data_IF_095643221168
#
_entry.id   IF_095643221168
#
_cell.length_a   1.000
_cell.length_b   1.000
_cell.length_c   1.000
_cell.angle_alpha   90.00
_cell.angle_beta   90.00
_cell.angle_gamma   90.00
#
_symmetry.space_group_name_H-M   'P 1'
#
loop_
_entity.id
_entity.type
_entity.pdbx_description
1 polymer ?
#
# COMPACT_ATOMS: atom_id res chain seq x y z
N UNK A 1 41.63 -7.85 5.85
CA UNK A 1 40.27 -7.58 6.15
C UNK A 1 39.84 -6.68 5.69
N UNK A 2 39.31 -7.29 4.49
CA UNK A 2 38.54 -6.64 3.21
C UNK A 2 37.06 -6.06 3.43
N UNK A 3 36.50 -4.92 3.36
CA UNK A 3 35.50 -4.51 2.89
C UNK A 3 34.44 -5.63 2.94
N UNK A 4 33.65 -4.81 3.87
CA UNK A 4 31.85 -5.36 3.68
C UNK A 4 31.31 -4.19 3.77
N UNK A 5 31.28 -3.66 2.73
CA UNK A 5 30.04 -2.81 2.13
C UNK A 5 29.69 -3.49 1.00
N UNK A 6 27.80 -3.62 1.44
CA UNK A 6 26.72 -4.24 0.64
C UNK A 6 26.50 -2.83 1.08
N UNK A 7 26.17 -1.88 0.03
CA UNK A 7 24.90 -0.94 -0.07
C UNK A 7 24.25 -1.10 -1.01
N UNK A 8 23.17 -0.99 -0.53
CA UNK A 8 21.70 -1.16 -1.86
C UNK A 8 21.05 -2.36 -1.90
N UNK A 9 19.74 -2.24 -1.47
CA UNK A 9 18.74 -3.55 -1.66
C UNK A 9 18.98 -3.99 -2.44
N UNK A 10 19.64 -5.59 -2.75
CA UNK A 10 19.62 -6.77 -3.76
C UNK A 10 18.23 -5.69 -4.29
N UNK A 11 18.60 -5.83 -5.65
CA UNK A 11 17.29 -5.61 -6.90
C UNK A 11 16.76 -6.99 -7.12
N UNK A 12 15.88 -6.57 -7.11
CA UNK A 12 15.03 -8.42 -7.32
C UNK A 12 15.54 -8.88 -8.33
N UNK A 13 16.29 -10.00 -8.42
CA UNK A 13 16.37 -10.46 -9.96
C UNK A 13 15.26 -10.44 -10.69
N UNK A 14 15.60 -10.18 -11.95
CA UNK A 14 14.45 -9.75 -13.04
C UNK A 14 13.88 -11.44 -13.18
N UNK A 15 13.06 -12.33 -13.79
CA UNK A 15 12.40 -13.22 -13.95
C UNK A 15 12.53 -13.10 -15.63
N UNK A 16 12.16 -11.89 -16.02
CA UNK A 16 12.58 -11.47 -17.61
C UNK A 16 13.45 -10.51 -18.09
N UNK A 17 14.09 -10.37 -19.19
CA UNK A 17 14.65 -9.41 -19.58
C UNK A 17 13.80 -8.58 -20.45
N UNK A 18 13.58 -7.27 -20.21
CA UNK A 18 12.62 -6.43 -20.99
C UNK A 18 13.66 -5.28 -21.68
N UNK A 19 13.48 -4.73 -23.25
CA UNK A 19 14.26 -3.87 -23.24
C UNK A 19 13.05 -2.41 -22.95
N UNK A 20 14.29 -1.40 -22.96
CA UNK A 20 14.02 -0.54 -22.64
C UNK A 20 12.21 0.35 -23.46
N UNK A 21 12.37 0.07 -24.60
CA UNK A 21 11.28 0.65 -24.93
C UNK A 21 9.90 -0.43 -25.29
N UNK A 22 10.23 -1.34 -24.16
CA UNK A 22 8.95 -2.62 -23.65
C UNK A 22 8.30 -2.04 -22.40
N UNK A 23 9.32 -1.75 -21.30
CA UNK A 23 9.36 -0.93 -20.06
C UNK A 23 8.21 -0.09 -19.90
N UNK A 24 8.22 1.31 -20.82
CA UNK A 24 7.29 2.09 -20.69
C UNK A 24 5.75 1.60 -21.19
N UNK A 25 5.67 1.01 -21.98
CA UNK A 25 4.41 0.28 -22.39
C UNK A 25 3.48 -0.31 -21.43
N UNK A 26 4.67 -1.45 -21.35
CA UNK A 26 3.69 -2.06 -20.34
C UNK A 26 4.10 -1.77 -18.77
N UNK A 27 4.92 -0.82 -18.26
CA UNK A 27 3.90 0.17 -17.14
C UNK A 27 2.82 0.48 -17.20
N UNK A 28 2.69 1.03 -18.18
CA UNK A 28 1.15 1.78 -18.38
C UNK A 28 0.25 0.96 -18.04
N UNK A 29 0.01 -0.46 -18.40
CA UNK A 29 -0.90 -1.63 -18.46
C UNK A 29 -0.80 -2.20 -17.03
N UNK A 30 0.67 -1.96 -16.19
CA UNK A 30 0.50 -2.57 -14.47
C UNK A 30 -0.20 -1.00 -14.14
N UNK A 31 0.10 -0.26 -15.00
CA UNK A 31 -0.73 1.18 -14.14
C UNK A 31 -2.05 0.98 -13.42
N UNK A 32 -2.63 0.58 -15.07
CA UNK A 32 -4.26 0.05 -15.38
C UNK A 32 -4.38 -0.90 -13.93
N UNK A 33 -3.88 -2.03 -13.37
CA UNK A 33 -3.67 -2.95 -12.66
C UNK A 33 -4.01 -2.27 -11.31
N UNK A 34 -3.15 -1.82 -11.07
CA UNK A 34 -2.83 -0.81 -9.98
C UNK A 34 -3.77 0.42 -9.60
N UNK A 35 -4.49 0.93 -10.77
CA UNK A 35 -5.32 1.76 -10.64
C UNK A 35 -6.58 1.31 -9.93
N UNK A 36 -7.35 -0.40 -10.93
CA UNK A 36 -8.28 -0.90 -10.49
C UNK A 36 -8.05 -1.38 -9.77
N UNK A 37 -7.03 -1.56 -8.68
CA UNK A 37 -7.16 -2.25 -7.56
C UNK A 37 -7.05 -1.37 -6.50
N UNK A 38 -6.47 0.01 -6.64
CA UNK A 38 -7.09 0.74 -5.58
C UNK A 38 -8.33 1.24 -5.75
N UNK A 39 -8.81 1.72 -6.85
CA UNK A 39 -9.85 1.90 -7.19
C UNK A 39 -11.43 0.71 -6.48
N UNK A 40 -10.90 -0.41 -6.38
CA UNK A 40 -11.69 -1.46 -6.15
C UNK A 40 -11.66 -1.05 -4.28
N UNK A 41 -10.62 -0.99 -3.58
CA UNK A 41 -10.07 -0.69 -2.38
C UNK A 41 -11.21 0.29 -1.38
N UNK A 42 -10.59 1.45 -2.50
CA UNK A 42 -11.57 2.94 -1.87
C UNK A 42 -12.81 3.02 -2.16
N UNK A 43 -13.49 2.28 -3.49
CA UNK A 43 -14.96 1.72 -3.66
C UNK A 43 -15.52 0.73 -2.21
N UNK A 44 -14.85 -0.46 -2.11
CA UNK A 44 -15.14 -1.01 -0.71
C UNK A 44 -15.47 -0.29 0.56
N UNK A 45 -15.29 0.82 0.64
CA UNK A 45 -15.21 1.87 1.61
C UNK A 45 -16.41 2.75 2.06
N UNK A 46 -17.08 2.98 0.25
CA UNK A 46 -17.73 3.79 -0.11
C UNK A 46 -19.33 3.46 -0.37
N UNK A 47 -19.13 1.68 0.28
CA UNK A 47 -20.18 1.16 -0.63
C UNK A 47 -21.04 0.56 -1.74
N UNK A 48 -19.99 1.19 -3.11
CA UNK A 48 -20.89 1.06 -4.41
C UNK A 48 -20.63 -0.17 -4.74
N UNK A 49 -20.24 -0.49 -6.06
CA UNK A 49 -20.57 -1.15 -7.23
C UNK A 49 -19.06 -1.66 -7.53
N UNK A 50 -18.71 -2.97 -6.23
CA UNK A 50 -17.59 -3.47 -6.13
C UNK A 50 -17.76 -4.44 -7.18
N UNK A 51 -18.55 -5.12 -8.52
CA UNK A 51 -18.31 -5.45 -9.86
C UNK A 51 -17.62 -5.09 -11.34
N UNK A 52 -17.84 -3.05 -10.89
CA UNK A 52 -17.34 -2.58 -12.27
C UNK A 52 -15.55 -2.59 -11.85
N UNK A 53 -15.65 -2.81 -10.60
CA UNK A 53 -13.61 -2.44 -10.15
C UNK A 53 -12.96 -4.23 -10.51
N UNK A 54 -14.01 -4.95 -10.32
CA UNK A 54 -13.64 -6.17 -10.45
C UNK A 54 -13.24 -6.32 -11.92
N UNK A 55 -14.12 -6.15 -12.85
CA UNK A 55 -14.14 -6.30 -14.05
C UNK A 55 -13.27 -5.69 -15.33
N UNK A 56 -12.82 -4.36 -14.10
CA UNK A 56 -11.83 -3.19 -14.62
C UNK A 56 -10.59 -4.14 -14.20
N UNK A 57 -9.71 -4.62 -13.09
CA UNK A 57 -9.59 -5.48 -12.61
C UNK A 57 -8.76 -6.64 -13.75
N UNK A 58 -10.14 -7.62 -13.88
CA UNK A 58 -9.77 -9.00 -14.51
C UNK A 58 -8.98 -8.71 -15.88
N UNK A 59 -9.87 -7.52 -16.82
CA UNK A 59 -9.58 -7.06 -17.89
C UNK A 59 -8.08 -6.16 -18.12
N UNK A 60 -7.96 -5.75 -17.48
CA UNK A 60 -6.39 -4.68 -17.14
C UNK A 60 -5.12 -5.89 -16.63
N UNK A 61 -5.49 -6.93 -15.93
CA UNK A 61 -4.66 -7.73 -15.48
C UNK A 61 -4.26 -9.17 -17.20
N UNK A 62 -5.59 -9.14 -17.69
CA UNK A 62 -5.73 -9.93 -18.87
C UNK A 62 -4.87 -9.09 -20.22
N UNK A 63 -5.00 -7.76 -20.11
CA UNK A 63 -4.44 -6.93 -20.90
C UNK A 63 -2.74 -7.13 -20.69
N UNK A 64 -2.10 -6.79 -19.64
CA UNK A 64 -0.87 -6.85 -19.44
C UNK A 64 -0.16 -8.22 -19.19
N UNK A 65 -1.13 -8.92 -19.38
CA UNK A 65 -0.81 -10.38 -19.51
C UNK A 65 -0.33 -10.98 -20.96
N UNK A 66 -1.26 -10.37 -21.37
CA UNK A 66 -1.30 -10.75 -22.82
C UNK A 66 -0.35 -9.84 -23.69
N UNK A 67 0.29 -8.92 -23.10
CA UNK A 67 1.55 -8.43 -23.73
C UNK A 67 2.60 -8.81 -23.72
N UNK A 68 3.28 -9.36 -22.37
CA UNK A 68 3.89 -10.61 -21.86
C UNK A 68 4.37 -11.34 -22.32
N UNK A 69 2.92 -12.03 -22.82
CA UNK A 69 3.11 -13.37 -23.53
C UNK A 69 3.21 -13.01 -24.57
N UNK A 70 2.77 -12.37 -25.70
CA UNK A 70 3.02 -12.16 -26.84
C UNK A 70 3.67 -11.37 -27.74
N UNK A 71 4.02 -9.85 -27.26
CA UNK A 71 4.55 -8.71 -27.53
C UNK A 71 5.84 -8.46 -27.03
N UNK A 72 6.31 -8.77 -25.91
CA UNK A 72 8.05 -8.98 -25.62
C UNK A 72 8.83 -9.75 -26.32
N UNK A 73 9.91 -9.36 -26.37
CA UNK A 73 10.75 -10.43 -26.68
C UNK A 73 11.18 -11.42 -26.25
N UNK A 74 11.51 -11.14 -24.58
CA UNK A 74 11.37 -12.34 -23.76
C UNK A 74 10.15 -13.35 -23.51
N UNK A 75 9.08 -13.50 -24.51
CA UNK A 75 8.24 -13.82 -24.39
C UNK A 75 8.20 -15.20 -23.85
N UNK A 76 9.14 -15.75 -24.40
CA UNK A 76 9.48 -17.48 -24.04
C UNK A 76 9.87 -17.74 -22.72
N UNK A 77 10.78 -17.13 -22.04
CA UNK A 77 10.41 -17.28 -20.63
C UNK A 77 9.77 -16.83 -19.15
N UNK A 78 8.49 -15.67 -20.01
CA UNK A 78 7.53 -15.62 -19.26
C UNK A 78 6.38 -16.53 -19.51
N UNK A 79 6.47 -16.83 -20.74
CA UNK A 79 5.18 -18.23 -21.33
C UNK A 79 6.08 -19.95 -20.46
N UNK A 80 7.31 -20.07 -20.31
CA UNK A 80 7.89 -20.95 -19.11
C UNK A 80 7.38 -20.62 -17.58
N UNK A 81 7.41 -19.33 -17.47
CA UNK A 81 7.09 -19.30 -15.78
C UNK A 81 5.61 -19.56 -15.59
N UNK A 82 4.87 -19.07 -16.45
CA UNK A 82 3.23 -19.89 -16.43
C UNK A 82 3.13 -21.43 -16.50
N UNK A 83 3.57 -21.65 -17.29
CA UNK A 83 3.57 -22.82 -18.13
C UNK A 83 3.75 -24.14 -16.92
N UNK A 84 4.80 -23.83 -16.91
CA UNK A 84 5.92 -24.46 -15.63
C UNK A 84 5.33 -24.97 -14.32
N UNK A 85 4.78 -23.60 -13.83
CA UNK A 85 4.61 -23.43 -12.37
C UNK A 85 5.93 -22.91 -11.73
N UNK A 86 7.01 -22.49 -12.17
CA UNK A 86 7.97 -22.36 -11.75
C UNK A 86 8.28 -21.07 -10.60
N UNK A 87 6.78 -20.12 -10.52
CA UNK A 87 6.76 -18.92 -10.04
C UNK A 87 5.49 -19.44 -8.71
N UNK A 88 5.89 -19.55 -7.49
CA UNK A 88 4.21 -19.95 -6.44
C UNK A 88 3.10 -19.19 -6.69
N UNK A 89 3.51 -18.32 -7.31
CA UNK A 89 2.27 -17.24 -7.70
C UNK A 89 1.75 -17.31 -9.29
N UNK A 90 1.91 -18.35 -10.31
CA UNK A 90 1.36 -18.08 -11.44
C UNK A 90 -0.04 -18.92 -11.18
N UNK A 91 -0.08 -19.79 -10.58
CA UNK A 91 -1.51 -19.98 -10.31
C UNK A 91 -2.38 -18.95 -10.15
N UNK A 92 -2.56 -17.97 -9.59
CA UNK A 92 -3.36 -16.37 -9.51
C UNK A 92 -3.56 -16.25 -10.86
N UNK A 93 -2.37 -16.24 -11.94
CA UNK A 93 -3.16 -15.97 -13.35
C UNK A 93 -3.92 -16.49 -13.84
N UNK A 94 -3.16 -17.68 -13.94
CA UNK A 94 -4.47 -19.26 -14.64
C UNK A 94 -6.07 -18.73 -13.59
N UNK A 95 -5.93 -18.47 -12.81
CA UNK A 95 -7.25 -18.53 -11.82
C UNK A 95 -8.24 -17.12 -12.00
N UNK A 96 -7.18 -16.29 -12.10
CA UNK A 96 -7.84 -14.92 -12.86
C UNK A 96 -8.02 -14.39 -14.57
N UNK A 97 -7.34 -15.43 -15.31
CA UNK A 97 -7.85 -15.50 -16.55
C UNK A 97 -8.89 -16.32 -17.02
N UNK A 98 -9.14 -17.71 -15.97
CA UNK A 98 -10.60 -18.15 -15.86
C UNK A 98 -11.45 -17.56 -15.60
N UNK A 99 -11.53 -16.48 -14.42
CA UNK A 99 -12.41 -15.24 -14.07
C UNK A 99 -13.10 -14.92 -15.40
N UNK A 100 -11.54 -14.16 -15.94
CA UNK A 100 -12.33 -13.22 -16.67
C UNK A 100 -12.87 -13.64 -17.63
N UNK A 101 -12.27 -15.17 -18.58
CA UNK A 101 -13.26 -15.55 -19.63
C UNK A 101 -14.86 -16.00 -19.63
N UNK A 102 -15.12 -16.15 -18.20
CA UNK A 102 -16.73 -16.37 -17.34
C UNK A 102 -16.99 -15.48 -17.65
N UNK A 103 -16.46 -14.05 -17.10
CA UNK A 103 -17.16 -12.60 -17.14
C UNK A 103 -17.33 -12.05 -18.64
N UNK A 104 -16.28 -12.47 -19.46
CA UNK A 104 -16.43 -12.07 -20.85
C UNK A 104 -17.18 -12.73 -22.23
N UNK A 105 -17.12 -14.28 -22.11
CA UNK A 105 -17.81 -15.29 -22.66
C UNK A 105 -19.09 -15.91 -22.40
N UNK A 106 -19.39 -15.77 -21.22
CA UNK A 106 -20.35 -16.13 -21.07
C UNK A 106 -21.79 -15.09 -20.02
N UNK A 107 -20.98 -13.86 -19.70
CA UNK A 107 -21.10 -12.60 -19.20
C UNK A 107 -21.92 -13.30 -17.76
N UNK A 108 -21.34 -14.25 -17.49
CA UNK A 108 -22.01 -14.35 -15.79
C UNK A 108 -21.40 -13.52 -15.18
N UNK A 109 -21.52 -13.05 -14.06
CA UNK A 109 -21.14 -11.94 -13.00
C UNK A 109 -20.00 -13.10 -12.31
N UNK A 110 -19.18 -12.89 -12.31
CA UNK A 110 -18.03 -12.94 -11.32
C UNK A 110 -17.72 -11.93 -10.53
N UNK A 111 -18.55 -11.95 -9.40
CA UNK A 111 -18.46 -10.51 -8.71
C UNK A 111 -17.51 -11.38 -7.31
N UNK A 112 -17.64 -10.46 -5.84
CA UNK A 112 -17.72 -10.88 -4.68
C UNK A 112 -18.92 -11.58 -4.19
N UNK A 113 -18.76 -12.65 -3.18
CA UNK A 113 -20.24 -13.10 -2.86
C UNK A 113 -21.09 -11.85 -1.96
N UNK A 114 -22.19 -12.29 -2.36
CA UNK A 114 -23.35 -11.49 -1.18
C UNK A 114 -23.32 -11.64 -0.07
N UNK A 115 -23.00 -13.19 0.54
CA UNK A 115 -23.63 -13.79 1.56
C UNK A 115 -22.25 -13.27 2.68
N UNK A 116 -21.43 -13.06 2.22
CA UNK A 116 -19.97 -12.48 2.93
C UNK A 116 -19.94 -10.74 2.79
N UNK A 117 -20.33 -9.72 2.98
CA UNK A 117 -20.21 -9.03 2.94
C UNK A 117 -19.86 -7.85 4.29
N UNK A 118 -18.72 -7.46 4.97
CA UNK A 118 -19.10 -6.45 5.52
C UNK A 118 -17.48 -5.80 5.35
N UNK A 119 -18.02 -4.51 5.17
CA UNK A 119 -17.03 -3.46 4.85
C UNK A 119 -18.01 -2.15 5.78
N UNK A 120 -17.21 -1.95 7.06
CA UNK A 120 -18.34 -1.07 7.63
C UNK A 120 -19.09 -1.59 8.93
N UNK A 121 -18.58 -1.34 9.89
CA UNK A 121 -19.24 -1.55 11.08
C UNK A 121 -19.33 -1.35 12.44
N UNK A 122 -19.71 -0.85 13.34
CA UNK A 122 -20.01 -0.55 14.73
C UNK A 122 -19.10 -1.26 15.46
N UNK A 123 -18.79 -2.40 15.49
CA UNK A 123 -18.77 -3.82 16.41
C UNK A 123 -17.01 -4.23 16.00
N UNK A 124 -16.66 -3.56 15.16
CA UNK A 124 -14.44 -3.95 14.89
C UNK A 124 -14.41 -5.20 14.48
N UNK A 125 -15.18 -5.91 14.05
CA UNK A 125 -14.91 -7.26 12.90
C UNK A 125 -15.47 -6.90 11.49
N UNK A 126 -14.75 -7.02 10.69
CA UNK A 126 -14.88 -6.61 9.48
C UNK A 126 -14.59 -8.10 8.52
N UNK A 127 -15.23 -8.62 7.43
CA UNK A 127 -14.92 -9.24 6.12
C UNK A 127 -15.12 -8.98 5.10
N UNK A 128 -13.84 -9.05 4.52
CA UNK A 128 -13.62 -8.70 3.13
C UNK A 128 -14.62 -9.64 2.10
N UNK A 129 -14.67 -8.99 0.92
CA UNK A 129 -15.33 -9.83 -0.18
C UNK A 129 -14.86 -10.57 -0.79
N UNK A 130 -15.23 -12.23 -0.82
CA UNK A 130 -14.68 -12.93 -1.12
C UNK A 130 -14.95 -13.92 -2.80
N UNK A 131 -14.08 -14.33 -3.31
CA UNK A 131 -15.16 -14.86 -4.65
C UNK A 131 -15.96 -15.63 -4.59
N UNK A 132 -16.71 -15.64 -5.26
CA UNK A 132 -17.76 -16.84 -5.04
C UNK A 132 -17.63 -17.84 -5.86
N UNK A 133 -18.42 -18.71 -5.88
CA UNK A 133 -18.21 -20.09 -6.68
C UNK A 133 -18.72 -19.67 -7.79
N UNK A 134 -18.09 -20.22 -8.85
CA UNK A 134 -18.90 -20.45 -10.08
C UNK A 134 -19.82 -21.73 -10.62
N UNK A 135 -20.48 -21.74 -10.90
CA UNK A 135 -21.32 -23.27 -10.86
C UNK A 135 -21.11 -23.85 -11.87
N UNK A 136 -21.13 -25.67 -12.07
CA UNK A 136 -20.71 -26.01 -13.40
C UNK A 136 -21.05 -26.03 -14.46
N UNK A 137 -22.83 -25.53 -13.97
CA UNK A 137 -22.92 -25.27 -15.63
C UNK A 137 -22.97 -24.18 -16.12
N UNK A 138 -22.04 -23.22 -15.90
CA UNK A 138 -21.15 -22.44 -16.63
C UNK A 138 -20.61 -22.21 -16.91
N UNK A 139 -19.35 -23.40 -16.20
CA UNK A 139 -17.71 -24.17 -16.45
C UNK A 139 -18.04 -24.70 -17.73
N UNK A 140 -19.42 -25.43 -18.14
CA UNK A 140 -19.52 -26.67 -19.05
C UNK A 140 -19.59 -25.84 -20.33
N UNK A 141 -20.18 -24.29 -20.49
CA UNK A 141 -20.20 -23.32 -21.48
C UNK A 141 -19.61 -22.85 -22.29
N UNK A 142 -17.96 -22.55 -21.46
CA UNK A 142 -16.51 -22.56 -21.25
C UNK A 142 -16.24 -23.46 -22.54
N UNK A 143 -15.04 -22.45 -23.39
CA UNK A 143 -14.19 -23.83 -24.21
C UNK A 143 -13.53 -24.86 -23.56
N UNK A 144 -13.15 -25.75 -23.91
CA UNK A 144 -12.21 -26.76 -23.00
C UNK A 144 -11.42 -26.02 -23.27
N UNK A 145 -10.25 -25.38 -22.98
CA UNK A 145 -9.12 -24.94 -23.10
C UNK A 145 -9.03 -23.83 -21.94
N UNK A 146 -10.68 -23.18 -22.08
CA UNK A 146 -10.62 -22.54 -20.75
C UNK A 146 -10.96 -23.46 -19.41
N UNK A 147 -11.59 -24.13 -19.23
CA UNK A 147 -12.46 -25.32 -18.43
C UNK A 147 -10.73 -25.98 -18.36
N UNK A 148 -9.85 -26.16 -18.13
CA UNK A 148 -8.63 -26.74 -17.87
C UNK A 148 -8.32 -25.97 -16.87
N UNK A 149 -8.55 -24.16 -16.80
CA UNK A 149 -8.21 -23.10 -15.26
C UNK A 149 -9.02 -23.73 -14.73
N UNK A 150 -9.81 -23.98 -14.06
CA UNK A 150 -11.09 -24.32 -13.26
C UNK A 150 -10.72 -24.61 -12.15
N UNK A 151 -9.44 -25.32 -12.06
CA UNK A 151 -8.77 -25.85 -10.95
C UNK A 151 -8.24 -25.22 -10.01
N UNK A 152 -7.47 -24.08 -11.01
CA UNK A 152 -6.27 -23.00 -10.58
C UNK A 152 -7.56 -21.80 -9.52
N UNK A 153 -8.68 -21.25 -10.36
CA UNK A 153 -9.77 -20.81 -9.22
C UNK A 153 -10.23 -20.87 -7.88
N UNK A 154 -10.71 -22.20 -8.25
CA UNK A 154 -10.79 -23.45 -7.17
C UNK A 154 -9.97 -23.48 -5.84
N UNK A 155 -8.42 -23.47 -6.54
CA UNK A 155 -7.53 -23.46 -5.48
C UNK A 155 -7.01 -22.05 -5.17
N UNK A 156 -7.27 -20.69 -5.71
CA UNK A 156 -6.43 -19.88 -5.55
C UNK A 156 -7.17 -18.58 -5.44
N UNK A 157 -8.58 -18.70 -5.92
CA UNK A 157 -9.66 -17.64 -5.98
C UNK A 157 -11.30 -18.20 -4.48
N UNK A 158 -11.55 -18.99 -5.11
CA UNK A 158 -12.47 -19.57 -4.67
C UNK A 158 -12.78 -19.00 -3.30
N UNK A 159 -13.71 -18.41 -2.66
CA UNK A 159 -13.57 -17.99 -1.02
C UNK A 159 -12.08 -17.50 -0.66
N UNK A 160 -11.29 -17.23 -1.69
CA UNK A 160 -10.34 -15.98 -1.21
C UNK A 160 -10.60 -14.58 -1.23
N UNK A 161 -10.15 -13.67 -0.28
CA UNK A 161 -10.52 -12.56 -0.35
C UNK A 161 -10.09 -11.69 -1.78
N UNK A 162 -10.86 -10.83 -1.67
CA UNK A 162 -10.63 -10.37 -3.27
C UNK A 162 -9.37 -9.72 -3.58
N UNK A 163 -9.27 -8.47 -2.43
CA UNK A 163 -8.07 -7.51 -2.62
C UNK A 163 -7.12 -7.99 -2.12
N UNK A 164 -7.07 -9.24 -1.68
CA UNK A 164 -5.65 -10.34 -1.53
C UNK A 164 -5.52 -10.94 -2.68
N UNK A 165 -6.19 -11.25 -3.71
CA UNK A 165 -6.00 -11.41 -4.63
C UNK A 165 -6.04 -10.69 -5.81
N UNK A 166 -5.93 -9.57 -5.54
CA UNK A 166 -5.40 -8.27 -6.32
C UNK A 166 -3.87 -7.92 -6.31
N UNK A 167 -3.89 -7.89 -4.95
CA UNK A 167 -2.31 -7.53 -4.37
C UNK A 167 -1.34 -9.01 -4.70
N UNK A 168 -1.80 -10.17 -4.57
CA UNK A 168 -1.52 -11.32 -5.23
C UNK A 168 -0.57 -11.14 -6.88
N UNK A 169 -1.58 -10.84 -7.43
CA UNK A 169 -1.42 -10.48 -9.07
C UNK A 169 -0.01 -9.35 -9.64
N UNK A 170 -0.25 -8.21 -8.48
CA UNK A 170 0.45 -7.15 -8.67
C UNK A 170 2.04 -7.88 -8.25
N UNK A 171 2.22 -8.01 -6.69
CA UNK A 171 2.85 -9.31 -6.39
C UNK A 171 4.05 -10.09 -6.95
N UNK A 172 2.97 -10.61 -8.27
CA UNK A 172 3.73 -11.33 -9.34
C UNK A 172 4.27 -11.09 -10.19
N UNK A 173 3.50 -9.58 -11.23
CA UNK A 173 4.24 -8.99 -11.63
C UNK A 173 5.54 -7.73 -11.04
N UNK A 174 5.56 -7.57 -10.40
CA UNK A 174 6.42 -6.97 -9.88
C UNK A 174 8.18 -7.98 -9.19
N UNK A 175 7.77 -8.76 -9.32
CA UNK A 175 8.92 -10.04 -9.24
C UNK A 175 9.12 -10.56 -9.86
N UNK A 176 8.14 -11.27 -11.04
CA UNK A 176 8.48 -11.09 -13.18
C UNK A 176 9.54 -9.96 -13.46
N UNK A 177 9.26 -8.76 -13.25
CA UNK A 177 10.66 -7.26 -13.23
C UNK A 177 9.96 -5.92 -12.87
N UNK A 178 10.49 -6.17 -11.66
CA UNK A 178 10.13 -4.32 -11.16
C UNK A 178 10.28 -3.10 -12.18
N UNK A 179 10.84 -3.19 -13.15
CA UNK A 179 10.89 -2.07 -13.55
C UNK A 179 9.59 -1.93 -14.50
N UNK A 180 8.94 -2.47 -14.31
CA UNK A 180 7.23 -2.47 -14.94
C UNK A 180 6.49 -1.47 -13.70
N UNK A 181 6.44 -1.61 -12.44
CA UNK A 181 5.88 -1.19 -11.64
C UNK A 181 5.97 0.52 -12.08
N UNK A 182 4.26 1.16 -11.84
CA UNK A 182 3.94 2.69 -12.27
C UNK A 182 3.82 3.09 -11.12
N UNK A 183 4.79 4.29 -11.12
CA UNK A 183 5.13 5.08 -9.72
C UNK A 183 4.42 6.44 -10.05
N UNK A 184 3.92 6.84 -8.94
CA UNK A 184 3.50 8.64 -8.86
C UNK A 184 4.84 9.39 -9.23
N UNK A 185 4.30 10.70 -8.78
CA UNK A 185 5.30 11.66 -8.91
C UNK A 185 5.92 11.51 -7.32
N UNK A 186 6.04 10.77 -6.35
CA UNK A 186 6.49 11.07 -5.46
C UNK A 186 7.20 9.47 -5.31
N UNK A 187 7.25 8.66 -6.39
CA UNK A 187 8.37 7.80 -6.74
C UNK A 187 7.29 6.61 -6.20
N UNK A 188 6.19 6.52 -5.24
CA UNK A 188 5.62 5.62 -5.00
C UNK A 188 4.58 4.61 -5.82
N UNK A 189 4.44 3.37 -5.88
CA UNK A 189 3.41 2.39 -6.64
C UNK A 189 1.63 3.86 -6.51
N UNK A 190 1.45 3.23 -8.01
CA UNK A 190 0.58 4.55 -7.87
C UNK A 190 -0.63 3.91 -7.27
N UNK A 191 -1.22 4.47 -6.86
CA UNK A 191 -2.73 4.43 -5.88
C UNK A 191 -2.35 3.95 -4.78
N UNK A 192 -1.19 3.19 -4.62
CA UNK A 192 -0.69 2.99 -3.05
C UNK A 192 0.30 4.16 -2.12
N UNK A 193 0.02 3.87 -0.89
CA UNK A 193 -0.67 2.72 0.04
C UNK A 193 -2.05 2.67 -0.07
N UNK A 194 -2.74 1.57 0.14
CA UNK A 194 -3.92 1.21 0.01
C UNK A 194 -4.69 2.55 1.40
N UNK A 195 -5.62 2.82 1.32
CA UNK A 195 -6.39 3.67 2.99
C UNK A 195 -6.02 3.03 4.16
N UNK A 196 -5.78 2.86 4.81
CA UNK A 196 -6.26 2.39 6.38
C UNK A 196 -7.43 2.43 6.54
N UNK A 197 -8.28 1.37 7.38
CA UNK A 197 -8.86 0.86 7.49
C UNK A 197 -9.30 0.63 9.15
N UNK A 198 -9.91 0.54 9.88
CA UNK A 198 -10.02 0.47 10.96
C UNK A 198 -10.45 -1.09 11.17
N UNK A 199 -10.00 -1.89 12.13
CA UNK A 199 -10.25 -3.06 12.09
C UNK A 199 -9.66 -3.91 11.04
N UNK A 200 -9.23 -3.44 10.04
CA UNK A 200 -8.30 -4.32 8.95
C UNK A 200 -6.19 -4.28 9.07
N UNK A 201 -6.59 -5.61 9.13
CA UNK A 201 -4.56 -6.12 9.61
C UNK A 201 -4.73 -6.13 7.95
N UNK A 202 -4.96 -6.27 6.64
CA UNK A 202 -4.03 -7.14 5.73
C UNK A 202 -3.78 -5.90 4.83
N UNK A 203 -2.58 -6.47 4.07
CA UNK A 203 -1.59 -5.70 3.42
C UNK A 203 -2.19 -4.29 3.16
N UNK A 204 -1.51 -3.32 3.17
CA UNK A 204 -2.04 -1.56 2.48
C UNK A 204 -1.26 -1.61 1.28
N UNK A 205 -0.21 -2.61 1.27
CA UNK A 205 0.88 -2.51 -0.24
C UNK A 205 1.46 -3.66 -0.71
N UNK A 206 1.20 -4.04 -2.30
CA UNK A 206 1.87 -5.17 -2.95
C UNK A 206 3.06 -5.80 -2.09
N UNK A 207 4.12 -4.55 -1.97
CA UNK A 207 5.54 -5.37 -1.37
C UNK A 207 5.42 -5.57 0.64
N UNK A 208 4.20 -5.23 0.76
CA UNK A 208 4.20 -5.25 2.31
C UNK A 208 4.20 -6.79 2.81
N UNK A 209 4.92 -7.45 3.53
CA UNK A 209 5.24 -8.86 4.09
C UNK A 209 4.10 -9.41 4.35
N UNK A 210 3.76 -10.61 4.05
CA UNK A 210 2.49 -11.43 4.31
C UNK A 210 2.94 -12.45 5.76
N UNK A 211 3.94 -12.02 6.22
CA UNK A 211 3.86 -12.93 7.89
C UNK A 211 4.95 -11.67 8.43
N UNK A 212 4.13 -11.62 9.57
CA UNK A 212 5.15 -11.06 11.04
C UNK A 212 6.49 -10.80 10.58
N UNK A 213 6.91 -12.21 10.24
CA UNK A 213 8.58 -11.85 10.38
C UNK A 213 9.64 -11.06 9.98
N UNK A 214 8.68 -10.35 8.86
CA UNK A 214 9.52 -9.31 8.42
C UNK A 214 8.99 -7.91 8.42
N UNK A 215 7.92 -7.76 9.04
CA UNK A 215 6.94 -6.53 9.04
C UNK A 215 7.73 -4.93 9.64
N UNK A 216 8.51 -5.37 10.53
CA UNK A 216 9.79 -4.10 11.30
C UNK A 216 10.66 -3.71 9.82
N UNK A 217 11.60 -4.47 9.57
CA UNK A 217 12.27 -4.53 8.64
C UNK A 217 11.99 -3.78 7.36
N UNK A 218 10.67 -4.19 6.84
CA UNK A 218 10.16 -3.46 5.27
C UNK A 218 10.02 -2.30 6.25
N UNK A 219 9.34 -1.81 7.09
CA UNK A 219 8.63 -0.61 7.19
C UNK A 219 10.04 0.15 7.39
N UNK A 220 10.83 0.11 8.22
CA UNK A 220 12.07 0.53 8.55
C UNK A 220 12.78 1.10 7.61
N UNK A 221 12.96 0.06 5.97
CA UNK A 221 13.45 0.07 4.54
C UNK A 221 13.12 0.96 3.31
N UNK A 222 11.86 1.33 4.21
CA UNK A 222 10.94 2.45 3.09
C UNK A 222 11.37 4.35 3.89
N UNK A 223 11.03 5.38 3.17
CA UNK A 223 10.88 6.64 3.94
C UNK A 223 9.61 6.72 3.95
N UNK A 224 9.11 7.35 4.86
CA UNK A 224 8.21 7.88 5.32
C UNK A 224 7.25 8.89 3.68
N UNK A 225 6.05 8.19 3.56
CA UNK A 225 5.36 8.79 2.29
C UNK A 225 4.71 10.11 3.25
N UNK A 226 4.81 11.02 2.10
CA UNK A 226 4.54 12.12 2.45
C UNK A 226 5.62 13.37 2.08
N UNK A 227 5.00 14.55 1.75
CA UNK A 227 6.51 15.77 1.54
C UNK A 227 7.67 16.04 2.43
N UNK A 228 7.03 16.24 3.88
CA UNK A 228 8.13 16.11 5.08
C UNK A 228 7.35 16.05 6.63
N UNK A 229 8.27 16.01 7.23
CA UNK A 229 7.67 16.21 8.83
C UNK A 229 7.94 17.03 9.92
N UNK A 230 7.11 17.82 10.15
CA UNK A 230 7.06 18.46 11.16
C UNK A 230 6.91 18.19 12.63
N UNK A 231 8.22 18.14 13.35
CA UNK A 231 8.52 17.92 14.75
C UNK A 231 8.19 18.90 15.53
N UNK A 232 6.89 18.34 16.33
CA UNK A 232 6.69 19.39 17.56
C UNK A 232 7.23 18.03 19.01
N UNK A 233 8.60 17.67 19.12
CA UNK A 233 8.90 17.08 20.21
C UNK A 233 9.53 15.86 20.30
N UNK A 234 9.85 15.87 21.78
CA UNK A 234 10.76 14.29 22.03
C UNK A 234 9.96 14.21 23.10
N UNK A 235 10.07 12.52 23.56
CA UNK A 235 9.98 12.08 24.65
C UNK A 235 10.53 10.97 24.71
N UNK A 236 10.93 10.64 25.97
CA UNK A 236 11.44 9.29 26.33
C UNK A 236 10.54 7.81 27.06
N UNK A 237 10.27 6.84 26.42
CA UNK A 237 9.20 5.89 27.11
C UNK A 237 10.38 4.82 27.03
N UNK A 238 10.27 3.78 28.06
CA UNK A 238 10.58 2.63 28.67
C UNK A 238 12.36 2.93 28.12
N UNK A 239 12.84 3.92 28.43
CA UNK A 239 14.62 4.12 28.00
C UNK A 239 14.51 4.51 26.54
N UNK A 240 13.51 4.43 25.75
CA UNK A 240 14.29 5.32 24.40
C UNK A 240 13.64 6.44 23.75
N UNK A 241 14.27 7.40 23.20
CA UNK A 241 13.79 8.24 22.74
C UNK A 241 13.05 8.74 21.52
N UNK A 242 12.16 9.32 21.56
CA UNK A 242 11.03 8.85 20.56
C UNK A 242 10.91 10.66 19.71
N UNK A 243 11.01 10.86 18.65
CA UNK A 243 10.58 11.76 17.61
C UNK A 243 8.83 12.19 17.72
N UNK A 244 8.06 12.94 17.97
CA UNK A 244 6.66 12.97 17.09
C UNK A 244 6.45 14.36 16.64
N UNK A 245 5.33 14.06 15.85
CA UNK A 245 4.92 15.40 15.11
C UNK A 245 3.67 14.99 13.71
N UNK A 246 3.77 15.76 12.73
CA UNK A 246 3.06 15.63 11.86
C UNK A 246 3.58 15.12 10.70
N UNK A 247 2.67 14.19 9.92
CA UNK A 247 3.42 14.44 8.19
C UNK A 247 2.45 14.73 7.37
N UNK A 248 3.17 15.81 6.76
CA UNK A 248 2.28 16.44 5.71
C UNK A 248 2.68 15.99 4.23
N UNK A 249 0.97 16.09 3.58
CA UNK A 249 1.00 15.95 1.77
C UNK A 249 0.51 17.09 1.62
N UNK A 250 1.19 17.79 0.47
CA UNK A 250 0.84 19.48 0.69
C UNK A 250 0.92 20.07 2.03
N UNK A 251 -0.17 21.11 1.96
CA UNK A 251 -0.42 21.79 3.46
C UNK A 251 -1.94 20.77 4.28
N UNK A 252 -1.40 19.86 4.10
CA UNK A 252 -2.45 18.95 5.34
C UNK A 252 -1.89 17.36 5.58
N UNK A 253 -2.66 17.21 6.69
CA UNK A 253 -1.68 16.12 7.77
C UNK A 253 -2.82 15.32 8.24
N UNK A 254 -2.64 14.10 7.95
CA UNK A 254 -4.11 13.25 8.22
C UNK A 254 -3.51 12.47 9.48
N UNK A 255 -2.55 12.22 9.74
CA UNK A 255 -2.00 11.44 11.04
C UNK A 255 -0.93 12.10 11.31
N UNK A 256 -0.53 11.62 12.71
CA UNK A 256 0.66 12.04 13.53
C UNK A 256 2.01 11.19 12.53
N UNK A 257 3.00 11.11 13.86
CA UNK A 257 3.92 10.20 13.25
C UNK A 257 4.68 9.85 14.98
N UNK A 258 5.73 9.03 14.90
CA UNK A 258 5.99 8.39 15.99
C UNK A 258 7.18 7.88 15.58
N UNK A 259 8.41 8.30 15.66
CA UNK A 259 9.81 7.90 15.59
C UNK A 259 11.11 7.33 16.55
N UNK A 260 11.40 6.48 16.53
CA UNK A 260 12.64 6.16 17.16
C UNK A 260 13.82 7.63 16.81
N UNK A 261 14.87 7.95 17.56
CA UNK A 261 15.97 8.72 16.82
C UNK A 261 16.67 8.12 15.68
N UNK A 262 16.93 7.08 16.07
CA UNK A 262 17.57 6.26 15.07
C UNK A 262 16.88 6.02 13.55
N UNK A 263 15.58 5.62 13.44
CA UNK A 263 14.69 5.94 12.20
C UNK A 263 15.03 7.01 11.36
N UNK A 264 14.80 7.98 12.52
CA UNK A 264 14.64 9.33 12.35
C UNK A 264 16.34 9.90 11.30
N UNK A 265 17.06 9.66 11.90
CA UNK A 265 18.27 10.14 11.38
C UNK A 265 18.73 8.97 10.31
N UNK A 266 18.48 7.75 9.99
CA UNK A 266 18.00 7.15 8.98
C UNK A 266 17.27 7.47 7.64
N UNK A 267 16.32 7.86 8.25
CA UNK A 267 15.23 8.68 7.12
C UNK A 267 16.16 9.96 6.74
N UNK A 268 16.57 10.77 7.18
CA UNK A 268 17.21 12.30 7.53
C UNK A 268 18.73 11.92 6.00
N UNK A 269 18.99 10.39 6.35
CA UNK A 269 20.01 10.08 5.43
C UNK A 269 20.04 10.01 4.52
N UNK A 270 18.91 9.19 4.51
CA UNK A 270 18.40 8.99 2.82
C UNK A 270 17.44 10.07 2.42
N UNK A 271 17.60 11.41 2.56
CA UNK A 271 16.85 12.60 1.82
C UNK A 271 15.30 13.00 2.50
N UNK A 272 14.81 12.42 3.10
CA UNK A 272 13.66 12.64 3.79
C UNK A 272 13.75 14.31 4.51
N UNK A 273 12.53 14.61 4.61
CA UNK A 273 12.65 16.07 5.28
C UNK A 273 11.99 16.37 6.44
N UNK A 274 12.47 16.75 7.60
CA UNK A 274 12.32 16.97 8.90
C UNK A 274 12.58 18.70 9.28
N UNK A 275 11.47 19.17 9.79
CA UNK A 275 11.64 20.72 10.15
C UNK A 275 10.90 20.85 11.81
N UNK A 276 11.19 21.66 11.85
CA UNK A 276 10.65 22.00 13.46
C UNK A 276 10.64 23.82 13.82
N UNK A 277 9.93 24.37 14.09
CA UNK A 277 9.68 25.69 14.31
C UNK A 277 8.64 26.32 15.17
N UNK A 278 8.45 27.53 15.05
CA UNK A 278 6.96 28.19 15.40
C UNK A 278 5.79 27.18 14.65
N UNK A 279 5.15 26.43 15.17
CA UNK A 279 3.87 25.35 14.87
C UNK A 279 2.76 26.06 15.43
N UNK A 280 3.00 26.38 16.52
CA UNK A 280 1.89 27.68 16.95
C UNK A 280 1.13 28.84 15.81
N UNK A 281 1.67 29.00 14.98
CA UNK A 281 1.50 30.38 14.18
C UNK A 281 1.14 30.04 12.74
N UNK A 282 1.55 27.98 12.65
CA UNK A 282 1.07 28.17 11.18
C UNK A 282 0.14 26.83 10.93
N UNK A 283 0.09 26.04 12.52
CA UNK A 283 -0.82 25.09 12.41
C UNK A 283 -2.16 25.32 12.25
N UNK A 284 -3.34 25.33 11.68
CA UNK A 284 -4.61 25.37 12.27
C UNK A 284 -5.64 24.19 11.90
N UNK A 285 -6.49 23.57 12.81
CA UNK A 285 -7.46 22.41 12.52
C UNK A 285 -8.21 22.38 11.15
N UNK A 286 -8.35 21.65 10.25
CA UNK A 286 -9.30 21.56 9.01
C UNK A 286 -10.75 22.03 9.07
N UNK A 287 -11.18 21.93 10.63
CA UNK A 287 -13.00 22.94 10.34
C UNK A 287 -13.29 24.44 10.12
N UNK A 288 -11.83 24.84 9.55
CA UNK A 288 -11.97 26.09 9.42
C UNK A 288 -12.48 26.45 7.29
N UNK A 289 -11.80 25.42 6.97
CA UNK A 289 -12.34 24.83 5.72
C UNK A 289 -13.07 23.87 5.31
N UNK A 290 -14.56 24.97 5.08
CA UNK A 290 -16.14 24.73 4.93
C UNK A 290 -15.82 23.47 4.27
N UNK A 291 -15.19 23.37 2.68
CA UNK A 291 -15.27 21.77 2.12
C UNK A 291 -14.52 20.42 1.97
N UNK A 292 -14.46 20.60 3.97
CA UNK A 292 -13.15 19.11 4.39
C UNK A 292 -13.68 18.94 4.97
N UNK A 293 -15.38 18.97 5.52
CA UNK A 293 -15.54 18.37 6.70
C UNK A 293 -15.78 16.58 7.06
N UNK A 294 -14.73 15.92 6.23
CA UNK A 294 -14.93 14.66 6.17
C UNK A 294 -13.94 13.96 7.04
N UNK A 295 -13.23 14.54 7.54
CA UNK A 295 -12.04 14.26 8.51
C UNK A 295 -11.66 14.71 9.48
N UNK A 296 -12.13 14.13 10.79
CA UNK A 296 -12.24 14.77 12.25
C UNK A 296 -10.57 14.60 12.24
N UNK A 297 -9.60 15.31 12.70
CA UNK A 297 -8.54 15.76 13.36
C UNK A 297 -7.30 15.83 12.17
N UNK A 298 -7.35 15.96 10.92
CA UNK A 298 -6.62 16.92 10.18
C UNK A 298 -6.51 17.86 10.41
N UNK A 299 -4.93 17.98 9.84
CA UNK A 299 -4.17 19.65 10.23
C UNK A 299 -3.94 20.21 8.85
N UNK A 300 -4.25 21.34 9.21
CA UNK A 300 -3.90 22.89 7.57
C UNK A 300 -2.58 22.95 8.03
N UNK A 301 -1.67 23.26 7.56
CA UNK A 301 -0.52 24.14 7.39
C UNK A 301 -0.11 25.21 6.58
N UNK A 302 0.22 26.08 7.42
CA UNK A 302 -0.27 27.66 6.32
C UNK A 302 0.94 28.17 5.98
N UNK A 303 1.61 27.71 5.03
CA UNK A 303 2.59 28.10 4.01
C UNK A 303 3.91 26.64 4.41
N UNK A 304 4.98 26.52 2.99
CA UNK A 304 5.50 25.78 3.32
C UNK A 304 6.47 25.83 4.04
N UNK A 305 7.06 24.66 5.31
CA UNK A 305 7.94 24.46 5.73
C UNK A 305 9.20 24.72 5.59
N UNK A 306 9.52 24.49 3.98
CA UNK A 306 10.91 25.52 3.57
C UNK A 306 11.18 26.95 4.23
N UNK A 307 10.35 27.33 4.41
CA UNK A 307 10.30 29.31 4.38
C UNK A 307 10.46 29.80 5.62
N UNK A 308 9.78 28.74 6.75
CA UNK A 308 9.79 29.31 7.90
C UNK A 308 10.53 28.43 8.83
N UNK A 309 10.75 27.14 8.43
CA UNK A 309 11.24 26.38 9.45
C UNK A 309 12.39 26.19 9.71
N UNK A 310 13.40 25.04 10.59
CA UNK A 310 14.58 24.98 10.52
C UNK A 310 15.09 23.46 9.75
N UNK A 311 15.28 23.19 8.89
CA UNK A 311 15.08 22.07 8.49
C UNK A 311 16.34 21.03 9.82
N UNK A 312 16.08 19.70 10.33
CA UNK A 312 16.56 19.16 10.66
C UNK A 312 18.06 18.14 9.91
N UNK A 313 19.19 18.79 9.63
CA UNK A 313 20.08 18.16 9.08
C UNK A 313 21.05 16.92 10.46
N UNK A 314 20.62 16.39 11.33
CA UNK A 314 21.11 15.50 12.32
C UNK A 314 20.09 15.51 13.41
N UNK A 315 20.10 14.50 14.03
CA UNK A 315 19.28 14.14 15.25
C UNK A 315 19.96 13.62 16.46
N UNK A 316 19.89 14.32 17.72
CA UNK A 316 20.59 14.45 18.89
C UNK A 316 19.40 13.66 19.56
N UNK A 317 20.45 13.10 20.77
CA UNK A 317 19.60 13.15 21.95
C UNK A 317 19.48 14.21 23.02
N UNK A 318 18.11 14.72 23.03
CA UNK A 318 18.20 16.08 23.78
C UNK A 318 17.64 15.35 25.03
N UNK A 319 17.59 16.13 25.91
CA UNK A 319 15.89 16.02 27.27
C UNK A 319 14.79 15.91 26.81
N UNK A 320 13.65 15.39 26.98
CA UNK A 320 12.36 15.94 26.69
C UNK A 320 11.79 16.78 26.95
N UNK A 321 11.04 17.45 25.13
CA UNK A 321 11.05 18.89 25.05
C UNK A 321 9.78 18.63 24.43
N UNK A 322 9.17 19.95 23.99
CA UNK A 322 8.23 19.87 23.31
C UNK A 322 7.69 21.34 22.99
N UNK A 323 7.47 21.64 21.87
CA UNK A 323 7.02 23.18 20.98
C UNK A 323 5.60 24.00 22.33
N UNK A 324 5.83 25.18 22.14
CA UNK A 324 4.83 25.77 23.32
C UNK A 324 3.51 25.12 22.31
N UNK A 325 2.74 25.04 23.76
CA UNK A 325 0.97 24.82 23.27
C UNK A 325 1.19 23.17 22.89
N UNK A 326 2.00 22.46 23.14
CA UNK A 326 1.61 20.85 22.77
C UNK A 326 1.18 20.31 23.91
N UNK A 327 0.12 19.74 23.86
CA UNK A 327 0.11 18.34 25.14
C UNK A 327 1.15 17.49 25.47
N UNK A 328 2.33 17.57 26.07
CA UNK A 328 2.96 16.20 25.98
C UNK A 328 2.54 14.78 26.68
N UNK A 329 2.04 14.84 27.58
CA UNK A 329 1.27 13.89 28.07
C UNK A 329 0.27 13.14 26.97
N UNK A 330 -0.68 13.87 26.04
CA UNK A 330 -1.07 13.22 25.03
C UNK A 330 -0.35 12.50 24.39
N UNK A 331 0.96 12.96 23.68
CA UNK A 331 1.93 12.86 23.07
C UNK A 331 2.42 11.50 23.79
N UNK A 332 2.95 11.34 24.91
CA UNK A 332 3.65 10.60 25.30
C UNK A 332 2.42 9.31 25.40
N UNK A 333 1.65 9.12 25.18
CA UNK A 333 0.35 8.33 24.91
C UNK A 333 0.38 7.41 23.44
N UNK A 334 0.26 8.83 23.14
CA UNK A 334 0.51 8.35 21.22
C UNK A 334 1.19 7.16 21.66
N UNK A 335 2.63 7.93 21.58
CA UNK A 335 4.22 7.36 21.46
C UNK A 335 4.15 5.68 22.38
N UNK A 336 3.78 5.79 23.59
CA UNK A 336 3.24 4.49 24.82
C UNK A 336 2.69 3.39 23.50
N UNK A 337 1.65 4.06 22.96
CA UNK A 337 0.53 3.05 22.09
C UNK A 337 1.49 2.13 20.58
N UNK A 338 2.24 3.21 19.93
CA UNK A 338 3.03 2.34 19.02
C UNK A 338 4.39 1.91 19.77
N UNK A 339 4.77 2.40 20.75
CA UNK A 339 6.47 1.58 21.50
C UNK A 339 5.72 -0.02 22.20
N UNK A 340 4.97 0.14 22.92
CA UNK A 340 4.62 -0.38 24.61
C UNK A 340 4.60 -1.94 23.88
N UNK A 341 6.10 -2.71 24.33
CA UNK A 341 6.01 -3.86 23.93
C UNK A 341 4.86 -5.06 24.71
N UNK A 342 4.12 -4.42 25.27
CA UNK A 342 3.35 -5.64 26.26
C UNK A 342 2.26 -5.74 25.07
N UNK A 343 2.15 -4.44 23.97
CA UNK A 343 0.76 -5.13 23.23
C UNK A 343 1.63 -5.91 21.92
N UNK A 344 0.81 -7.14 21.02
CA UNK A 344 0.75 -7.90 20.21
C UNK A 344 2.00 -6.91 18.98
N UNK A 345 2.82 -7.29 18.97
CA UNK A 345 3.73 -6.77 17.59
C UNK A 345 3.01 -6.70 16.64
N UNK A 346 2.09 -7.34 16.20
CA UNK A 346 1.05 -6.81 14.90
C UNK A 346 0.35 -5.91 15.30
N UNK A 347 -0.26 -5.74 16.22
CA UNK A 347 -0.90 -4.16 16.97
C UNK A 347 -0.43 -2.81 16.57
N UNK A 348 1.18 -3.26 16.76
CA UNK A 348 1.78 -1.95 17.02
C UNK A 348 2.22 -1.89 15.68
N UNK A 349 2.69 -2.54 14.93
CA UNK A 349 2.79 -2.57 13.44
C UNK A 349 2.31 -1.92 12.31
N UNK A 350 0.40 -2.43 12.51
CA UNK A 350 -0.37 -1.42 11.88
C UNK A 350 -1.02 -0.33 12.18
N UNK A 351 -0.73 0.05 13.47
CA UNK A 351 -0.51 1.55 13.71
C UNK A 351 0.57 2.60 13.16
N UNK A 352 1.81 2.12 13.66
CA UNK A 352 2.81 2.48 12.58
C UNK A 352 3.20 2.33 11.20
N UNK A 353 2.64 1.34 10.60
CA UNK A 353 2.70 1.33 9.45
C UNK A 353 2.15 2.14 8.79
N UNK A 354 0.22 2.54 9.11
CA UNK A 354 -0.50 3.29 8.60
C UNK A 354 -0.18 4.34 8.62
N UNK A 355 0.73 5.32 9.42
CA UNK A 355 1.42 6.85 9.79
C UNK A 355 2.20 6.88 9.32
N UNK A 356 3.15 5.67 9.22
CA UNK A 356 4.55 6.20 8.24
C UNK A 356 4.29 6.09 6.96
N UNK A 357 3.05 5.28 6.29
CA UNK A 357 3.07 5.23 4.88
C UNK A 357 1.93 6.30 4.68
N UNK A 358 1.55 7.21 5.81
CA UNK A 358 1.04 7.97 5.38
C UNK A 358 -0.62 7.35 4.75
N UNK A 359 -1.19 6.46 5.19
CA UNK A 359 -2.02 5.37 4.86
C UNK A 359 -3.48 6.30 5.31
N UNK A 360 -3.40 6.97 6.32
CA UNK A 360 -4.91 7.42 6.55
C UNK A 360 -5.04 8.88 5.57
N UNK A 361 -4.36 9.16 4.60
CA UNK A 361 -4.86 10.27 4.04
C UNK A 361 -6.00 9.55 2.60
N UNK A 362 -6.95 10.17 2.73
CA UNK A 362 -7.72 9.56 1.79
C UNK A 362 -7.30 9.87 0.05
N UNK A 363 -8.07 8.78 -0.27
CA UNK A 363 -7.44 8.32 -1.89
C UNK A 363 -7.71 10.22 -2.84
N UNK A 364 -8.37 10.73 -2.65
CA UNK A 364 -9.10 12.31 -3.15
C UNK A 364 -7.73 13.41 -3.18
N UNK A 365 -6.93 13.06 -1.82
CA UNK A 365 -6.33 14.11 -1.65
C UNK A 365 -4.87 13.74 -2.10
N UNK A 366 -4.43 12.75 -2.99
CA UNK A 366 -2.98 12.32 -3.28
C UNK A 366 -2.50 12.69 -4.51
N UNK A 367 -3.56 13.49 -5.34
CA UNK A 367 -3.70 13.57 -6.49
C UNK A 367 -3.24 15.23 -6.30
N UNK A 368 -2.91 15.67 -5.44
CA UNK A 368 -2.68 17.06 -5.29
C UNK A 368 -1.30 17.73 -5.33
#
# INVERSE_FOLDING_TARGET
>A
MENNKTLVGEARKSLIILEPQEIDVIRNFMGDVQSATSGYYAESRRGGDLGVWVRRFLSATQALNEILQFQIKDKGTYGNLLATGSHPSSGVIDAVKFARNVSQHILYIVRPSDDVTLVGGVHGMRTYAVWDTIPSEIVLQLRAGTQTLESAYQSHLEGQEVTGTMLAVLRFFADVNSSIIHRDSNGEWSGFPLQDQPGVAFPLHPEEPLSPAGYEAWLNDRLPNGDCRLVLGQVTVEGNAYLFGHTFLGNVSFAPFVESLQQTRDDISRGFEYFMGDVASHLSNLPACRHLQEVEGALFLDGDPREWGVRMLHVDLRADWAAPGVDVEGWRRVVTLESNTSLPPVSRYLLRRARRLNATVPVEWRSF
#
